data_IF_041489734592
#
_entry.id   IF_041489734592
#
_cell.length_a   1.000
_cell.length_b   1.000
_cell.length_c   1.000
_cell.angle_alpha   90.00
_cell.angle_beta   90.00
_cell.angle_gamma   90.00
#
_symmetry.space_group_name_H-M   'P 1'
#
loop_
_entity.id
_entity.type
_entity.pdbx_description
1 polymer ?
#
# COMPACT_ATOMS: atom_id res chain seq x y z
N UNK A 1 -1.99 8.35 7.41
CA UNK A 1 -0.88 8.95 7.61
C UNK A 1 0.23 7.98 8.07
N UNK A 2 1.69 8.01 7.64
CA UNK A 2 2.97 7.37 7.93
C UNK A 2 3.85 7.99 8.84
N UNK A 3 4.04 7.35 9.56
CA UNK A 3 5.06 8.02 10.80
C UNK A 3 5.79 8.20 10.38
N UNK A 4 6.76 9.31 11.02
CA UNK A 4 7.77 9.79 11.13
C UNK A 4 8.75 9.90 12.55
N UNK A 5 9.26 8.83 12.92
CA UNK A 5 9.73 9.03 14.45
C UNK A 5 10.29 9.73 14.56
N UNK A 6 10.96 10.82 15.86
CA UNK A 6 11.49 11.49 15.77
C UNK A 6 12.93 11.32 15.89
N UNK A 7 13.77 11.73 14.92
CA UNK A 7 15.24 11.57 14.82
C UNK A 7 15.72 10.77 13.49
N UNK A 8 14.91 10.33 12.26
CA UNK A 8 15.10 9.66 11.30
C UNK A 8 15.37 11.37 10.27
N UNK A 9 16.63 10.77 9.20
CA UNK A 9 16.63 11.57 8.79
C UNK A 9 15.96 11.69 7.28
N UNK A 10 14.70 12.53 7.42
CA UNK A 10 13.39 12.48 5.71
C UNK A 10 14.42 12.98 4.71
N UNK A 11 14.61 11.92 4.20
CA UNK A 11 14.75 12.07 2.99
C UNK A 11 13.79 12.78 2.28
N UNK A 12 13.87 14.11 1.64
CA UNK A 12 12.72 14.66 0.72
C UNK A 12 12.77 14.01 -0.01
N UNK A 13 10.97 13.85 -0.83
CA UNK A 13 10.30 13.35 -1.73
C UNK A 13 10.70 11.73 -1.26
N UNK A 14 10.23 11.22 0.02
CA UNK A 14 10.24 9.58 0.74
C UNK A 14 8.71 10.18 1.05
N UNK A 15 7.67 9.17 1.55
CA UNK A 15 6.52 9.20 2.33
C UNK A 15 6.84 8.63 3.39
N UNK A 16 8.49 8.44 3.99
CA UNK A 16 8.58 7.63 5.26
C UNK A 16 8.73 6.15 5.01
N UNK A 17 8.85 5.88 6.27
CA UNK A 17 8.79 4.60 6.49
C UNK A 17 7.33 3.35 6.51
N UNK A 18 7.08 2.72 6.16
CA UNK A 18 6.11 2.15 6.70
C UNK A 18 6.19 1.64 8.03
N UNK A 19 4.78 1.88 8.81
CA UNK A 19 4.66 2.13 10.07
C UNK A 19 4.87 0.30 10.39
N UNK A 20 5.97 -0.37 11.45
CA UNK A 20 6.31 -1.53 11.92
C UNK A 20 4.62 -2.61 11.98
N UNK A 21 3.28 -2.18 12.04
CA UNK A 21 1.89 -2.99 12.07
C UNK A 21 1.41 -3.12 10.57
N UNK A 22 1.91 -2.35 9.75
CA UNK A 22 1.19 -2.58 8.46
C UNK A 22 2.21 -2.64 7.18
N UNK A 23 2.01 -4.30 7.10
CA UNK A 23 2.70 -5.09 5.97
C UNK A 23 2.62 -4.55 4.44
N UNK A 24 2.98 -3.28 4.08
CA UNK A 24 2.92 -2.40 3.08
C UNK A 24 3.90 -3.09 2.31
N UNK A 25 3.70 -3.31 0.85
CA UNK A 25 3.98 -3.99 -0.62
C UNK A 25 4.13 -2.74 -1.73
N UNK A 26 5.01 -2.46 -2.10
CA UNK A 26 5.70 -1.58 -3.11
C UNK A 26 5.68 -2.72 -4.06
N UNK A 27 4.52 -2.65 -5.00
CA UNK A 27 4.45 -3.59 -6.29
C UNK A 27 4.54 -3.14 -7.88
N UNK A 28 5.16 -3.35 -8.47
CA UNK A 28 4.92 -3.39 -10.11
C UNK A 28 3.82 -3.31 -10.47
N UNK A 29 3.34 -2.80 -12.01
CA UNK A 29 2.50 -3.11 -12.84
C UNK A 29 2.57 -4.87 -12.79
N UNK A 30 3.70 -5.71 -12.64
CA UNK A 30 3.81 -7.10 -12.80
C UNK A 30 3.57 -7.85 -11.86
N UNK A 31 3.25 -7.40 -10.52
CA UNK A 31 2.92 -7.95 -9.20
C UNK A 31 4.30 -7.80 -8.57
N UNK A 32 5.47 -7.50 -9.61
CA UNK A 32 6.56 -8.03 -8.45
C UNK A 32 6.94 -6.81 -7.61
N UNK A 33 7.45 -7.29 -6.58
CA UNK A 33 8.35 -5.71 -5.53
C UNK A 33 9.09 -4.74 -6.34
N UNK A 34 9.04 -3.48 -5.74
CA UNK A 34 9.87 -2.88 -6.03
C UNK A 34 11.14 -3.09 -5.22
N UNK A 35 12.30 -2.97 -6.29
CA UNK A 35 13.71 -2.32 -5.97
C UNK A 35 13.75 -0.58 -5.18
N UNK A 36 15.00 -0.44 -4.35
CA UNK A 36 15.43 0.68 -4.28
C UNK A 36 15.36 2.02 -5.37
N UNK A 37 14.83 2.67 -5.17
CA UNK A 37 14.47 3.73 -6.73
C UNK A 37 13.62 3.36 -7.47
N UNK A 38 13.05 2.27 -7.61
CA UNK A 38 12.06 2.32 -8.87
C UNK A 38 10.18 2.72 -8.21
N UNK A 39 9.87 3.12 -9.18
CA UNK A 39 8.48 3.58 -8.92
C UNK A 39 7.73 1.99 -8.87
N UNK A 40 6.25 2.25 -7.75
CA UNK A 40 5.70 1.07 -7.62
C UNK A 40 4.31 1.93 -7.08
N UNK A 41 3.03 0.82 -7.13
CA UNK A 41 2.15 1.15 -6.83
C UNK A 41 2.06 0.45 -4.99
N UNK A 42 1.38 1.87 -3.93
CA UNK A 42 1.57 0.95 -2.23
C UNK A 42 0.13 -0.16 -2.22
N UNK A 43 0.48 -0.87 -2.37
CA UNK A 43 -0.55 -2.39 -1.96
C UNK A 43 -0.45 -2.89 -0.58
N UNK A 44 -1.76 -2.90 -0.03
CA UNK A 44 -2.02 -4.03 0.99
C UNK A 44 -1.93 -5.55 0.75
N UNK A 45 -1.35 -6.23 1.42
CA UNK A 45 -1.74 -8.03 1.19
C UNK A 45 -2.54 -8.43 1.66
N UNK A 46 -3.93 -8.79 1.37
CA UNK A 46 -5.22 -8.69 2.11
C UNK A 46 -5.38 -10.69 2.72
N UNK A 47 -4.25 -11.48 2.05
CA UNK A 47 -4.00 -12.46 2.88
C UNK A 47 -3.88 -12.68 4.26
N UNK A 48 -3.09 -11.95 4.93
CA UNK A 48 -2.82 -11.40 5.97
C UNK A 48 -3.91 -10.99 7.15
N UNK A 49 -4.75 -11.36 6.69
CA UNK A 49 -6.16 -10.53 7.39
C UNK A 49 -6.78 -9.05 6.89
N UNK A 50 -8.04 -8.64 7.44
CA UNK A 50 -7.89 -7.65 7.37
C UNK A 50 -7.73 -6.61 8.30
N UNK A 51 -7.23 -5.79 7.86
CA UNK A 51 -6.49 -4.75 8.82
C UNK A 51 -7.30 -4.00 9.23
N UNK A 52 -6.99 -3.58 10.71
CA UNK A 52 -8.15 -2.34 11.59
C UNK A 52 -7.91 -1.13 10.82
N UNK A 53 -9.16 -0.65 9.72
CA UNK A 53 -8.57 0.88 9.17
C UNK A 53 -8.52 0.53 7.46
N UNK A 54 -8.36 -0.49 7.49
CA UNK A 54 -8.31 -0.86 5.73
C UNK A 54 -9.64 -0.67 4.89
N UNK A 55 -10.05 0.21 4.12
CA UNK A 55 -11.32 0.17 3.12
C UNK A 55 -12.01 -1.55 2.74
N UNK A 56 -13.13 -1.74 2.81
CA UNK A 56 -13.77 -2.94 2.76
C UNK A 56 -14.38 -3.09 1.76
N UNK A 57 -14.89 -2.05 0.92
CA UNK A 57 -16.05 -2.27 -0.26
C UNK A 57 -16.20 -1.07 -0.65
N UNK A 58 -16.31 -0.42 -1.49
CA UNK A 58 -17.12 0.55 -2.05
C UNK A 58 -18.79 0.53 -2.39
N UNK A 59 -19.36 0.69 -1.39
CA UNK A 59 -20.45 0.51 -1.32
C UNK A 59 -21.80 0.72 -2.47
N UNK A 60 -21.82 -0.73 -3.04
CA UNK A 60 -23.01 -0.86 -4.37
C UNK A 60 -21.95 -0.69 -5.40
N UNK A 61 -20.87 -1.10 -5.30
CA UNK A 61 -20.02 -0.80 -6.45
C UNK A 61 -19.27 -1.96 -6.28
N UNK A 62 -19.44 -3.18 -6.56
CA UNK A 62 -18.49 -4.48 -6.21
C UNK A 62 -17.75 -4.64 -7.75
N UNK A 63 -17.73 -4.12 -8.86
CA UNK A 63 -16.87 -3.78 -10.05
C UNK A 63 -15.68 -2.72 -9.35
N UNK A 64 -15.74 -1.59 -8.88
CA UNK A 64 -15.01 -0.84 -8.10
C UNK A 64 -14.15 -1.47 -7.37
N UNK A 65 -14.96 -2.50 -6.52
CA UNK A 65 -14.21 -2.73 -5.46
C UNK A 65 -13.20 -4.27 -5.74
N UNK A 66 -13.76 -4.89 -7.19
CA UNK A 66 -12.72 -5.65 -7.98
C UNK A 66 -11.03 -5.00 -8.47
N UNK A 67 -11.98 -3.84 -9.08
CA UNK A 67 -11.02 -2.89 -9.63
C UNK A 67 -9.57 -2.81 -8.44
N UNK A 68 -10.18 -2.44 -7.43
CA UNK A 68 -8.69 -2.27 -5.90
C UNK A 68 -8.70 -3.18 -5.59
N UNK A 69 -9.49 -4.68 -5.69
CA UNK A 69 -8.84 -5.70 -4.87
C UNK A 69 -8.63 -7.30 -5.16
N UNK A 70 -7.59 -7.33 -6.43
CA UNK A 70 -7.22 -8.19 -6.95
C UNK A 70 -6.01 -8.65 -6.51
N UNK A 71 -5.63 -10.13 -7.36
CA UNK A 71 -4.16 -10.80 -7.13
C UNK A 71 -3.85 -10.96 -5.32
N UNK A 72 -4.75 -10.77 -4.59
CA UNK A 72 -4.50 -11.11 -2.97
C UNK A 72 -4.16 -9.52 -2.65
N UNK A 73 -3.99 -8.67 -3.34
CA UNK A 73 -3.70 -7.24 -2.44
C UNK A 73 -4.61 -5.93 -2.75
N UNK A 74 -4.98 -5.58 -1.97
CA UNK A 74 -6.03 -3.98 -2.01
C UNK A 74 -4.65 -2.68 -3.01
N UNK A 75 -4.59 -2.04 -4.01
CA UNK A 75 -4.10 -1.29 -4.70
C UNK A 75 -4.69 0.17 -4.10
N UNK A 76 -4.01 0.93 -3.33
CA UNK A 76 -4.74 2.74 -3.35
C UNK A 76 -4.67 3.29 -4.16
N UNK A 77 -3.94 3.06 -5.21
CA UNK A 77 -4.07 4.03 -6.40
C UNK A 77 -2.49 5.02 -6.00
N UNK A 78 -1.78 5.34 -5.04
CA UNK A 78 -0.81 5.97 -4.89
C UNK A 78 0.56 5.10 -5.17
N UNK A 79 0.74 5.85 -5.88
CA UNK A 79 2.44 5.39 -6.86
C UNK A 79 3.66 6.29 -5.82
N UNK A 80 4.23 5.71 -5.24
CA UNK A 80 5.60 6.06 -4.70
C UNK A 80 7.19 5.11 -4.95
#
# INVERSE_FOLDING_TARGET
SLLNFKGESVKPGSIGKPAPFYNIKLLKDDLSECVDGEIGEICFPLDKGSFPGLFKEYYRDAEKTREVMHDGYYFTGDTA
#
